data_IF_686874741783
#
_entry.id   IF_686874741783
#
_cell.length_a   1.000
_cell.length_b   1.000
_cell.length_c   1.000
_cell.angle_alpha   90.00
_cell.angle_beta   90.00
_cell.angle_gamma   90.00
#
_symmetry.space_group_name_H-M   'P 1'
#
loop_
_entity.id
_entity.type
_entity.pdbx_description
1 polymer ?
#
# COMPACT_ATOMS: atom_id res chain seq x y z
N UNK A 1 -7.72 27.61 10.60
CA UNK A 1 -8.56 27.66 9.29
C UNK A 1 -7.50 26.35 8.65
N UNK A 2 -7.97 25.21 8.73
CA UNK A 2 -6.87 23.89 7.84
C UNK A 2 -7.18 24.06 6.45
N UNK A 3 -6.50 24.34 5.92
CA UNK A 3 -6.71 23.81 4.18
C UNK A 3 -6.59 22.28 4.02
N UNK A 4 -7.52 21.97 3.75
CA UNK A 4 -7.74 20.28 3.41
C UNK A 4 -7.07 20.21 1.64
N UNK A 5 -5.88 19.71 1.74
CA UNK A 5 -5.65 19.13 0.03
C UNK A 5 -6.30 18.48 -0.15
N UNK A 6 -6.29 18.86 -1.71
CA UNK A 6 -7.06 18.39 -2.68
C UNK A 6 -7.83 16.98 -2.67
N UNK A 7 -8.72 16.05 -2.37
CA UNK A 7 -8.94 14.86 -2.69
C UNK A 7 -9.65 14.36 -3.74
N UNK A 8 -8.79 14.28 -5.19
CA UNK A 8 -8.61 14.64 -6.05
C UNK A 8 -7.81 13.12 -7.28
N UNK A 9 -7.29 13.12 -6.67
CA UNK A 9 -6.47 11.77 -7.63
C UNK A 9 -5.81 10.73 -7.32
N UNK A 10 -6.28 10.01 -6.07
CA UNK A 10 -6.17 8.49 -5.29
C UNK A 10 -7.77 8.32 -5.61
N UNK A 11 -8.75 8.98 -5.70
CA UNK A 11 -10.21 8.54 -5.74
C UNK A 11 -10.82 7.54 -6.30
N UNK A 12 -9.91 7.49 -7.64
CA UNK A 12 -10.37 6.92 -8.88
C UNK A 12 -10.33 5.37 -9.38
N UNK A 13 -10.49 4.55 -8.31
CA UNK A 13 -10.62 3.27 -8.76
C UNK A 13 -12.30 3.52 -8.80
N UNK A 14 -12.78 3.71 -9.80
CA UNK A 14 -14.09 3.68 -10.31
C UNK A 14 -14.81 1.91 -10.04
N UNK A 15 -15.72 2.15 -9.02
CA UNK A 15 -16.34 1.37 -8.63
C UNK A 15 -17.10 0.60 -10.17
N UNK A 16 -16.58 0.21 -11.34
CA UNK A 16 -16.96 -0.75 -11.93
C UNK A 16 -18.00 -1.38 -11.18
N UNK A 17 -19.01 -1.74 -11.74
CA UNK A 17 -20.30 -2.87 -11.39
C UNK A 17 -19.27 -4.25 -11.68
N UNK A 18 -18.87 -4.82 -10.73
CA UNK A 18 -17.83 -6.09 -10.57
C UNK A 18 -18.93 -6.94 -9.73
N UNK A 19 -18.81 -8.03 -10.27
CA UNK A 19 -19.71 -9.18 -10.16
C UNK A 19 -19.54 -9.42 -8.33
N UNK A 20 -20.87 -9.71 -8.25
CA UNK A 20 -21.12 -9.79 -6.33
C UNK A 20 -19.90 -10.85 -6.18
N UNK A 21 -18.73 -10.60 -6.10
CA UNK A 21 -18.09 -10.85 -4.60
C UNK A 21 -17.84 -10.92 -3.24
N UNK A 22 -18.59 -11.54 -2.36
CA UNK A 22 -19.00 -11.73 -1.18
C UNK A 22 -17.21 -11.85 -0.53
N UNK A 23 -16.86 -10.12 -0.14
CA UNK A 23 -15.62 -9.72 0.06
C UNK A 23 -15.41 -10.61 1.70
N UNK A 24 -14.87 -11.38 1.57
CA UNK A 24 -15.12 -11.43 3.38
C UNK A 24 -13.78 -10.74 4.10
N UNK A 25 -14.50 -9.46 4.90
CA UNK A 25 -13.78 -8.95 5.45
C UNK A 25 -12.44 -9.34 6.24
N UNK A 26 -11.44 -9.38 5.94
CA UNK A 26 -10.23 -9.96 6.64
C UNK A 26 -10.03 -8.76 7.85
N UNK A 27 -11.04 -9.28 8.60
CA UNK A 27 -10.19 -7.92 10.24
C UNK A 27 -9.05 -7.99 10.31
N UNK A 28 -7.50 -7.17 10.31
CA UNK A 28 -6.55 -6.92 10.55
C UNK A 28 -6.25 -7.06 11.63
N UNK A 29 -6.39 -8.49 12.14
CA UNK A 29 -6.34 -8.59 13.80
C UNK A 29 -4.65 -8.18 14.54
N UNK A 30 -4.70 -6.48 15.19
CA UNK A 30 -3.88 -6.43 15.04
C UNK A 30 -3.55 -6.66 16.32
N UNK A 31 -2.98 -7.71 17.07
CA UNK A 31 -2.30 -7.84 18.02
C UNK A 31 -1.34 -7.47 18.40
N UNK A 32 -0.21 -7.42 19.61
CA UNK A 32 0.66 -6.73 19.88
C UNK A 32 2.17 -6.84 19.88
N UNK A 33 1.96 -8.33 19.09
CA UNK A 33 3.14 -8.60 18.04
C UNK A 33 2.97 -9.28 16.90
N UNK A 34 1.64 -8.54 16.06
CA UNK A 34 2.00 -9.07 15.24
C UNK A 34 2.31 -8.13 13.81
N UNK A 35 3.50 -8.71 13.52
CA UNK A 35 4.37 -8.20 11.85
C UNK A 35 2.67 -7.73 11.16
N UNK A 36 2.85 -6.39 11.17
CA UNK A 36 2.01 -6.13 9.89
C UNK A 36 2.15 -7.14 8.54
N UNK A 37 1.38 -7.34 7.93
CA UNK A 37 1.72 -8.09 6.32
C UNK A 37 2.40 -7.56 5.74
N UNK A 38 2.71 -6.62 5.51
CA UNK A 38 3.61 -4.92 4.80
C UNK A 38 4.70 -5.41 5.12
N UNK A 39 5.47 -6.13 6.54
CA UNK A 39 6.69 -6.12 7.00
C UNK A 39 7.57 -6.12 5.73
N UNK A 40 7.64 -7.22 5.19
CA UNK A 40 8.61 -7.78 4.23
C UNK A 40 8.80 -6.98 3.12
N UNK A 41 7.64 -6.19 2.67
CA UNK A 41 7.38 -4.89 1.86
C UNK A 41 8.47 -3.87 2.28
N UNK A 42 8.07 -3.27 3.44
CA UNK A 42 8.44 -2.27 4.54
C UNK A 42 10.28 -2.38 4.17
N UNK A 43 10.68 -3.36 4.50
CA UNK A 43 12.06 -3.85 4.55
C UNK A 43 12.74 -3.97 3.33
N UNK A 44 11.89 -4.41 2.20
CA UNK A 44 12.73 -4.89 0.99
C UNK A 44 13.29 -3.44 0.36
N UNK A 45 11.68 -2.46 0.32
CA UNK A 45 11.81 -0.80 -0.04
C UNK A 45 12.77 -0.05 0.90
N UNK A 46 13.14 -0.37 2.13
CA UNK A 46 14.13 0.65 2.92
C UNK A 46 16.02 -0.07 2.53
N UNK A 47 15.70 -1.10 2.10
CA UNK A 47 17.01 -1.96 1.44
C UNK A 47 17.39 -1.45 0.06
N UNK A 48 16.32 -1.21 -0.81
CA UNK A 48 16.34 -1.42 -2.21
C UNK A 48 16.13 -0.27 -3.02
N UNK A 49 14.78 0.18 -2.49
CA UNK A 49 14.19 1.53 -3.25
C UNK A 49 13.96 2.44 -2.18
N UNK A 50 14.57 3.54 -1.16
CA UNK A 50 14.33 3.63 -0.68
C UNK A 50 13.76 5.59 -0.57
N UNK A 51 13.90 5.64 -1.57
CA UNK A 51 13.08 7.21 -2.16
C UNK A 51 11.75 6.67 -2.31
N UNK A 52 11.07 5.72 -2.50
CA UNK A 52 10.06 4.81 -3.14
C UNK A 52 9.26 4.25 -1.55
N UNK A 53 10.18 4.40 -0.80
CA UNK A 53 9.86 3.97 0.41
C UNK A 53 9.78 5.63 1.21
N UNK A 54 10.12 6.57 1.03
CA UNK A 54 9.93 7.75 1.58
C UNK A 54 8.04 7.98 0.85
N UNK A 55 8.88 8.21 -0.52
CA UNK A 55 7.21 8.78 -1.37
C UNK A 55 5.86 7.63 -0.74
N UNK A 56 6.11 6.52 -0.66
CA UNK A 56 4.78 5.95 -0.19
C UNK A 56 4.59 6.50 1.70
N UNK A 57 5.20 7.09 2.11
CA UNK A 57 4.50 7.46 3.54
C UNK A 57 4.07 8.86 3.73
N UNK A 58 3.86 9.32 1.89
CA UNK A 58 3.12 10.34 1.62
C UNK A 58 1.67 10.27 1.55
N UNK A 59 1.58 8.99 1.25
CA UNK A 59 0.17 8.12 0.72
C UNK A 59 -0.80 8.42 1.67
N UNK A 60 -2.06 8.28 1.38
CA UNK A 60 -3.28 8.06 2.56
C UNK A 60 -2.69 6.16 3.19
N UNK A 61 -2.83 5.92 4.77
CA UNK A 61 -2.74 4.81 5.53
C UNK A 61 -3.44 3.91 4.80
N UNK A 62 -4.45 4.00 4.36
CA UNK A 62 -5.36 3.06 3.96
C UNK A 62 -5.07 2.47 2.11
N UNK A 63 -4.16 2.91 1.74
CA UNK A 63 -3.68 3.19 0.64
C UNK A 63 -1.85 1.98 0.34
N UNK A 64 -1.36 2.30 2.06
CA UNK A 64 0.30 2.42 1.80
C UNK A 64 0.39 0.67 1.53
N UNK A 65 -0.34 -0.24 2.33
CA UNK A 65 -0.02 -1.47 2.42
C UNK A 65 0.08 -2.58 0.95
N UNK A 66 -1.00 -1.41 -0.07
CA UNK A 66 -0.99 -1.61 -1.69
C UNK A 66 0.17 -1.23 -2.20
N UNK A 67 0.19 -0.09 -2.11
CA UNK A 67 1.27 0.61 -2.54
C UNK A 67 3.38 0.15 -2.39
N UNK A 68 3.29 -0.24 -0.95
CA UNK A 68 4.48 -0.73 -0.79
C UNK A 68 4.16 -2.38 -1.08
N UNK A 69 3.39 -3.23 -1.46
CA UNK A 69 3.51 -4.47 -1.95
C UNK A 69 4.15 -4.56 -3.57
N UNK A 70 3.09 -3.58 -4.48
CA UNK A 70 3.59 -3.31 -5.57
C UNK A 70 4.85 -2.82 -5.53
N UNK A 71 5.39 -1.82 -5.62
CA UNK A 71 6.59 -1.19 -5.42
C UNK A 71 7.76 -2.49 -4.77
N UNK A 72 7.47 -2.99 -4.00
CA UNK A 72 8.05 -4.18 -3.61
C UNK A 72 8.56 -5.08 -4.79
N UNK A 73 6.96 -5.63 -5.29
CA UNK A 73 6.83 -6.50 -6.46
C UNK A 73 8.06 -6.25 -7.42
N UNK A 74 7.98 -4.86 -7.94
CA UNK A 74 8.41 -4.16 -9.19
C UNK A 74 10.21 -4.06 -8.72
N UNK A 75 10.62 -4.35 -7.62
CA UNK A 75 11.70 -4.43 -6.86
C UNK A 75 12.57 -5.54 -7.35
N UNK A 76 11.92 -6.80 -6.61
CA UNK A 76 11.93 -7.96 -7.37
C UNK A 76 11.95 -8.53 -8.86
N UNK A 77 11.07 -8.35 -9.67
CA UNK A 77 11.31 -8.21 -10.68
C UNK A 77 12.58 -7.43 -11.60
N UNK A 78 13.27 -6.18 -10.99
CA UNK A 78 13.87 -5.63 -11.43
C UNK A 78 15.53 -6.32 -11.07
N UNK A 79 15.53 -6.93 -9.71
CA UNK A 79 16.55 -8.51 -9.94
C UNK A 79 16.58 -9.01 -10.34
N UNK A 80 15.40 -9.79 -11.21
CA UNK A 80 15.51 -11.05 -11.99
C UNK A 80 15.92 -11.06 -13.28
N UNK A 81 16.94 -9.95 -13.55
CA UNK A 81 17.31 -10.06 -15.06
C UNK A 81 19.07 -9.70 -14.59
#
# INVERSE_FOLDING_TARGET
CCRRPPLGLYARVRRLPGPEVSGRSVAAASGPGAWGTDHYCLELLRKRDYEGYLCSLLLPAESRSSVFALRAFNVELAQAG
#
